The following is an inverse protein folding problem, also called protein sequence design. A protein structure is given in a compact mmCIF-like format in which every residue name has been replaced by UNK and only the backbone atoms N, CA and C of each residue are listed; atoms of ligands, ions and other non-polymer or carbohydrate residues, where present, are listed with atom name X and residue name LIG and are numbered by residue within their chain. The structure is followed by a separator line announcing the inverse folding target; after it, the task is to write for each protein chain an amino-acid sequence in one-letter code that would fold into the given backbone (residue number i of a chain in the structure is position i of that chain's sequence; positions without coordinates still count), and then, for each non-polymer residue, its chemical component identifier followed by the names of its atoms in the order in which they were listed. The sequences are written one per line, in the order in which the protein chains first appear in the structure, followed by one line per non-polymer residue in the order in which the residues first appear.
data_IF_850619013629
#
_entry.id   IF_850619013629
#
_cell.length_a   1.000
_cell.length_b   1.000
_cell.length_c   1.000
_cell.angle_alpha   90.00
_cell.angle_beta   90.00
_cell.angle_gamma   90.00
#
_symmetry.space_group_name_H-M   'P 1'
#
loop_
_entity.id
_entity.type
_entity.pdbx_description
1 polymer ?
#
# COMPACT_ATOMS: atom_id res chain seq x y z
N UNK A 1 15.77 20.89 26.66
CA UNK A 1 16.01 19.74 26.31
C UNK A 1 16.21 19.15 28.02
N UNK A 2 16.65 20.09 28.37
CA UNK A 2 16.80 19.35 30.68
C UNK A 2 15.69 18.49 31.27
N UNK A 3 15.24 19.50 30.83
CA UNK A 3 13.91 19.20 32.00
C UNK A 3 12.71 17.60 31.15
N UNK A 4 12.84 17.52 29.82
CA UNK A 4 12.23 15.91 29.57
C UNK A 4 13.04 14.88 29.79
N UNK A 5 14.06 15.01 30.04
CA UNK A 5 15.00 14.04 30.13
C UNK A 5 14.75 13.24 31.76
N UNK A 6 14.68 14.76 33.01
CA UNK A 6 14.65 14.30 34.07
C UNK A 6 12.93 13.37 34.32
N UNK A 7 11.97 13.69 33.87
CA UNK A 7 11.01 12.81 33.83
C UNK A 7 10.99 11.68 32.95
N UNK A 8 11.95 11.44 32.33
CA UNK A 8 11.55 9.47 31.57
C UNK A 8 12.72 9.21 32.50
N UNK A 9 13.80 9.70 33.17
CA UNK A 9 14.62 8.75 34.30
C UNK A 9 13.97 8.84 35.38
N UNK A 10 13.15 9.38 35.91
CA UNK A 10 12.01 9.40 37.10
C UNK A 10 10.56 8.29 37.26
N UNK A 11 10.08 8.56 35.64
CA UNK A 11 9.36 7.55 35.40
C UNK A 11 10.66 6.56 35.50
N UNK A 12 11.75 5.75 34.71
CA UNK A 12 12.49 4.40 35.29
C UNK A 12 12.66 3.93 36.25
N UNK A 13 13.20 5.20 37.26
CA UNK A 13 13.36 4.73 38.17
C UNK A 13 12.01 3.89 39.25
N UNK A 14 10.94 4.76 39.18
CA UNK A 14 9.53 4.01 39.35
C UNK A 14 9.14 2.88 38.73
N UNK A 15 9.66 2.66 37.86
CA UNK A 15 9.12 1.57 36.93
C UNK A 15 10.00 -0.04 37.34
N UNK A 16 11.44 0.51 37.56
CA UNK A 16 12.85 -0.64 37.77
C UNK A 16 12.25 -0.88 39.55
N UNK A 17 11.27 -0.50 40.02
CA UNK A 17 11.18 -1.17 41.38
C UNK A 17 10.41 -1.72 41.17
N UNK A 18 9.70 -1.91 40.35
CA UNK A 18 8.29 -3.16 40.22
C UNK A 18 9.02 -4.63 39.05
N UNK A 19 10.31 -4.66 38.95
CA UNK A 19 11.05 -5.62 37.87
C UNK A 19 11.48 -6.70 38.98
N UNK A 20 10.83 -7.58 38.73
CA UNK A 20 11.60 -8.59 39.36
C UNK A 20 13.02 -9.50 39.69
N UNK A 21 13.75 -8.56 38.70
CA UNK A 21 15.28 -8.81 38.42
C UNK A 21 16.20 -7.67 38.38
N UNK A 22 17.25 -7.79 39.51
CA UNK A 22 18.08 -6.71 39.50
C UNK A 22 19.09 -6.85 37.89
N UNK A 23 18.59 -5.45 37.25
CA UNK A 23 19.25 -5.28 36.05
C UNK A 23 20.66 -4.73 36.75
N UNK A 24 21.78 -5.33 35.93
CA UNK A 24 22.89 -4.74 36.16
C UNK A 24 23.30 -3.33 35.96
N UNK A 25 24.12 -2.92 36.72
CA UNK A 25 24.32 -1.18 36.94
C UNK A 25 24.96 -0.86 35.03
N UNK A 26 25.56 -2.04 34.52
CA UNK A 26 25.77 -1.57 33.13
C UNK A 26 24.46 -1.71 31.94
N UNK A 27 23.58 -2.68 31.96
CA UNK A 27 22.78 -2.70 31.16
C UNK A 27 22.11 -1.27 31.30
N UNK A 28 21.94 -0.86 32.55
CA UNK A 28 21.09 0.11 33.07
C UNK A 28 21.55 1.22 31.57
N UNK A 29 22.80 1.51 32.05
CA UNK A 29 23.45 2.55 31.27
C UNK A 29 23.96 2.61 30.16
N UNK A 30 23.99 1.38 29.66
CA UNK A 30 23.97 1.31 27.70
C UNK A 30 22.09 1.76 27.25
N UNK A 31 20.85 1.17 28.07
CA UNK A 31 19.96 1.34 27.82
C UNK A 31 19.57 3.28 27.78
N UNK A 32 20.37 4.07 28.74
CA UNK A 32 19.78 4.86 28.55
C UNK A 32 20.71 5.26 27.43
N UNK A 33 21.72 5.20 27.38
CA UNK A 33 22.77 5.72 26.14
C UNK A 33 21.95 5.67 24.42
N UNK A 34 21.53 4.21 24.49
CA UNK A 34 20.65 4.15 23.59
C UNK A 34 19.32 4.92 23.11
N UNK A 35 18.55 5.35 24.05
CA UNK A 35 17.40 6.05 24.23
C UNK A 35 18.13 7.64 24.18
N UNK A 36 18.89 8.27 25.06
CA UNK A 36 19.38 9.70 24.36
C UNK A 36 19.72 9.74 23.10
N UNK A 37 20.39 8.63 22.31
CA UNK A 37 20.48 8.77 20.88
C UNK A 37 19.20 8.73 19.80
N UNK A 38 18.54 7.74 20.51
CA UNK A 38 17.37 7.68 19.86
C UNK A 38 16.44 9.40 20.21
N UNK A 39 16.23 9.16 21.41
CA UNK A 39 15.49 10.62 21.35
C UNK A 39 16.14 11.87 20.73
N UNK A 40 17.52 11.91 20.69
CA UNK A 40 18.74 13.00 19.81
C UNK A 40 18.31 13.31 17.93
N UNK A 41 18.38 11.62 17.63
CA UNK A 41 17.31 11.25 16.37
C UNK A 41 16.19 11.94 16.30
N UNK A 42 15.39 11.57 17.06
CA UNK A 42 14.15 12.04 16.39
C UNK A 42 13.73 13.75 16.37
N UNK A 43 14.30 14.11 17.72
CA UNK A 43 14.24 15.49 18.17
C UNK A 43 15.25 16.04 16.58
N UNK A 44 16.37 16.04 16.38
CA UNK A 44 16.83 16.95 15.00
C UNK A 44 16.02 16.51 13.82
N UNK A 45 14.96 15.01 13.32
CA UNK A 45 14.05 15.12 13.06
C UNK A 45 13.02 16.14 12.86
N UNK A 46 12.59 16.83 13.95
CA UNK A 46 11.53 17.39 13.87
C UNK A 46 11.69 18.76 13.84
N UNK A 47 13.35 19.23 14.33
CA UNK A 47 13.48 20.38 13.97
C UNK A 47 13.98 20.99 12.49
N UNK A 48 13.87 20.02 11.13
CA UNK A 48 14.01 20.82 10.32
C UNK A 48 12.30 20.48 9.85
N UNK A 49 11.45 21.28 10.43
CA UNK A 49 10.14 21.54 10.01
C UNK A 49 10.09 22.48 10.45
N UNK A 50 10.97 23.95 11.06
CA UNK A 50 10.40 25.15 11.54
C UNK A 50 10.53 26.28 10.89
N UNK A 51 9.19 26.92 9.88
CA UNK A 51 8.96 27.75 9.47
C UNK A 51 9.89 29.42 10.04
N UNK A 52 10.15 29.89 9.60
CA UNK A 52 11.06 31.67 10.05
C UNK A 52 9.31 32.26 9.40
N UNK A 53 8.73 32.98 10.44
CA UNK A 53 8.24 34.17 10.52
C UNK A 53 8.89 35.04 11.62
N UNK A 54 8.67 36.63 11.27
CA UNK A 54 9.84 37.37 12.30
C UNK A 54 8.83 37.19 13.65
N UNK A 55 10.10 37.59 14.62
CA UNK A 55 9.78 37.98 15.78
C UNK A 55 8.75 36.81 16.93
N UNK A 56 10.16 36.40 18.00
CA UNK A 56 10.01 35.64 18.90
C UNK A 56 9.14 34.08 19.16
N UNK A 57 10.30 32.82 18.80
CA UNK A 57 9.94 31.83 18.91
C UNK A 57 9.68 31.42 20.21
N UNK A 58 8.66 31.26 20.84
CA UNK A 58 7.86 30.19 21.91
C UNK A 58 7.89 28.99 21.46
N UNK A 59 8.60 28.16 21.09
CA UNK A 59 8.32 26.68 20.78
C UNK A 59 7.32 26.11 22.32
N UNK A 60 6.27 25.93 22.15
CA UNK A 60 5.57 24.58 22.85
C UNK A 60 5.55 23.34 22.78
N UNK A 61 6.41 22.71 23.13
CA UNK A 61 6.15 21.23 22.53
C UNK A 61 4.98 20.39 23.71
N UNK A 62 4.15 20.40 22.92
CA UNK A 62 2.79 19.43 24.00
C UNK A 62 2.02 18.53 23.61
N UNK A 63 2.71 17.52 22.08
CA UNK A 63 2.44 16.22 21.84
C UNK A 63 3.21 15.43 22.22
N UNK A 64 4.28 15.06 23.45
CA UNK A 64 4.70 13.74 23.44
C UNK A 64 4.37 12.61 24.86
N UNK A 65 2.87 12.84 24.68
CA UNK A 65 2.21 11.99 25.78
C UNK A 65 2.19 10.42 25.36
N UNK A 66 1.99 9.94 24.12
CA UNK A 66 1.85 8.71 23.81
C UNK A 66 3.51 7.83 23.35
N UNK A 67 3.71 7.07 24.44
CA UNK A 67 4.76 6.14 23.38
C UNK A 67 4.13 4.95 24.01
N UNK A 68 4.19 4.04 23.63
CA UNK A 68 4.43 2.46 24.45
C UNK A 68 5.12 1.50 23.95
N UNK A 69 6.04 1.14 25.26
CA UNK A 69 7.35 -0.09 25.03
C UNK A 69 6.48 -1.29 25.50
N UNK A 70 6.55 -2.01 24.52
CA UNK A 70 6.12 -3.15 25.13
C UNK A 70 7.81 -4.24 24.93
N UNK A 71 8.44 -4.80 26.00
CA UNK A 71 8.92 -5.76 26.04
C UNK A 71 8.49 -7.10 26.40
N UNK A 72 9.21 -8.22 25.86
CA UNK A 72 8.88 -9.56 25.77
C UNK A 72 10.33 -10.58 26.00
N UNK A 73 9.89 -11.06 27.54
CA UNK A 73 11.38 -11.71 27.89
C UNK A 73 11.33 -13.44 27.30
N UNK A 74 12.35 -14.01 26.75
CA UNK A 74 12.16 -15.41 26.64
C UNK A 74 12.96 -16.25 27.26
N UNK A 75 12.62 -17.64 27.94
CA UNK A 75 13.29 -18.25 28.45
C UNK A 75 14.39 -18.92 27.41
N UNK A 76 15.48 -19.62 28.42
CA UNK A 76 16.22 -20.39 27.54
C UNK A 76 15.59 -21.53 27.02
N UNK A 77 16.12 -21.93 25.85
CA UNK A 77 15.56 -23.36 25.41
C UNK A 77 16.51 -24.22 26.02
N UNK A 78 15.99 -25.51 26.26
CA UNK A 78 16.36 -26.58 27.55
C UNK A 78 17.84 -27.34 26.40
N UNK A 79 18.00 -27.26 25.07
CA UNK A 79 19.31 -27.59 24.17
C UNK A 79 20.48 -26.72 24.52
N UNK A 80 20.46 -25.79 24.85
CA UNK A 80 22.07 -25.05 25.16
C UNK A 80 22.39 -24.63 26.59
N UNK A 81 22.47 -26.40 27.03
CA UNK A 81 22.89 -25.95 28.31
C UNK A 81 24.17 -25.24 28.66
N UNK A 82 24.85 -24.50 27.85
CA UNK A 82 26.32 -24.36 27.79
C UNK A 82 27.00 -22.46 28.47
N UNK A 83 25.35 -21.98 28.83
CA UNK A 83 25.59 -20.67 29.51
C UNK A 83 23.86 -19.90 30.16
N UNK A 84 24.06 -20.64 31.44
CA UNK A 84 22.79 -20.52 32.11
C UNK A 84 22.10 -19.27 32.67
N UNK A 85 22.72 -18.12 32.32
CA UNK A 85 22.59 -16.64 32.57
C UNK A 85 22.44 -15.80 31.14
N UNK A 86 21.90 -16.15 30.11
CA UNK A 86 21.47 -15.60 29.07
C UNK A 86 20.13 -15.23 28.81
N UNK A 87 19.64 -14.37 29.29
CA UNK A 87 18.30 -13.76 28.30
C UNK A 87 18.25 -12.83 27.26
N UNK A 88 17.75 -13.41 26.19
CA UNK A 88 17.81 -12.57 25.27
C UNK A 88 16.19 -11.85 25.47
N UNK A 89 16.42 -10.45 25.92
CA UNK A 89 15.23 -9.09 25.59
C UNK A 89 15.27 -8.63 24.28
N UNK A 90 13.66 -9.01 23.70
CA UNK A 90 13.52 -7.96 22.77
C UNK A 90 12.59 -6.57 23.03
N UNK A 91 12.55 -5.40 22.43
CA UNK A 91 12.10 -4.04 22.83
C UNK A 91 10.88 -3.93 21.71
N UNK A 92 10.20 -3.55 21.74
CA UNK A 92 8.94 -3.15 20.87
C UNK A 92 8.41 -1.41 20.91
N UNK A 93 9.31 -0.82 20.57
CA UNK A 93 9.02 1.02 20.91
C UNK A 93 7.64 1.35 19.86
N UNK A 94 6.72 1.72 20.19
CA UNK A 94 5.41 1.74 18.93
C UNK A 94 5.34 3.64 19.60
N UNK A 95 5.57 4.44 17.86
CA UNK A 95 4.89 5.89 18.14
C UNK A 95 3.51 5.80 17.91
N UNK A 96 2.57 6.28 18.26
CA UNK A 96 1.01 6.26 18.15
C UNK A 96 0.78 6.85 16.61
N UNK A 97 1.79 7.81 15.80
CA UNK A 97 1.23 8.11 14.75
C UNK A 97 2.26 7.94 13.47
N UNK A 98 3.05 6.80 14.08
CA UNK A 98 4.30 6.30 12.74
C UNK A 98 4.06 5.09 13.01
N UNK A 99 4.03 4.03 12.05
CA UNK A 99 4.00 2.40 11.84
C UNK A 99 5.22 2.46 11.89
N UNK A 100 6.01 2.25 12.26
CA UNK A 100 7.73 1.80 12.68
C UNK A 100 7.79 0.89 13.49
N UNK A 101 7.95 -0.59 13.25
CA UNK A 101 8.94 -1.52 14.63
C UNK A 101 10.10 -1.86 14.08
N UNK A 102 10.86 -1.03 15.01
CA UNK A 102 12.27 -1.29 15.17
C UNK A 102 12.60 -2.58 16.18
N UNK A 103 13.03 -3.73 15.58
CA UNK A 103 13.90 -5.16 16.35
C UNK A 103 15.10 -5.05 17.21
N UNK A 104 15.75 -4.37 17.57
CA UNK A 104 16.77 -4.22 18.37
C UNK A 104 17.41 -5.47 19.78
N UNK A 105 18.39 -5.92 18.51
CA UNK A 105 19.53 -7.08 19.46
C UNK A 105 20.95 -6.25 19.82
N UNK A 106 21.17 -6.08 21.54
CA UNK A 106 21.96 -5.32 21.58
C UNK A 106 23.61 -6.33 21.37
N UNK A 107 24.52 -5.77 21.19
CA UNK A 107 25.80 -6.81 20.66
C UNK A 107 26.40 -7.31 22.10
N UNK A 108 26.27 -8.44 22.07
CA UNK A 108 27.63 -8.62 22.59
C UNK A 108 28.87 -9.66 22.41
N UNK A 109 29.65 -9.00 22.18
CA UNK A 109 31.35 -9.27 21.55
C UNK A 109 31.42 -10.70 21.49
N UNK A 110 32.38 -10.99 20.25
CA UNK A 110 33.09 -11.64 19.51
C UNK A 110 32.75 -13.24 19.04
N UNK A 111 33.40 -13.78 18.58
CA UNK A 111 32.84 -14.70 17.48
C UNK A 111 32.04 -16.28 17.94
N UNK A 112 30.90 -16.88 17.08
CA UNK A 112 30.29 -17.46 17.29
C UNK A 112 29.69 -18.31 15.71
N UNK A 113 29.84 -18.69 15.04
CA UNK A 113 29.16 -18.77 13.63
C UNK A 113 27.77 -18.75 13.42
N UNK A 114 27.20 -18.23 12.48
CA UNK A 114 25.97 -18.20 11.79
C UNK A 114 25.83 -20.01 11.97
N UNK A 115 24.85 -20.41 13.08
CA UNK A 115 23.86 -21.51 12.99
C UNK A 115 23.03 -21.62 13.78
N UNK A 116 21.75 -21.03 13.98
CA UNK A 116 20.37 -20.77 14.88
C UNK A 116 19.14 -20.58 13.78
N UNK A 117 18.32 -22.05 14.27
CA UNK A 117 17.73 -22.45 12.79
C UNK A 117 16.94 -21.29 12.23
N UNK A 118 16.35 -21.04 11.27
CA UNK A 118 15.41 -20.58 10.27
C UNK A 118 13.95 -20.83 10.54
N UNK A 119 14.06 -21.99 11.21
CA UNK A 119 12.50 -22.52 11.98
C UNK A 119 11.85 -21.55 13.14
N UNK A 120 13.01 -21.01 14.02
CA UNK A 120 12.26 -20.18 15.01
C UNK A 120 11.86 -18.76 14.44
N UNK A 121 12.09 -18.25 13.05
CA UNK A 121 11.66 -17.42 12.78
C UNK A 121 10.58 -17.43 12.37
N UNK A 122 10.43 -18.73 11.35
CA UNK A 122 9.36 -19.05 11.05
C UNK A 122 7.58 -19.42 11.84
N UNK A 123 8.07 -19.40 13.39
CA UNK A 123 6.94 -19.73 14.05
C UNK A 123 6.44 -18.58 14.85
N UNK A 124 6.75 -17.00 14.62
CA UNK A 124 6.49 -16.09 14.75
C UNK A 124 5.47 -15.15 14.02
N UNK A 125 5.68 -16.13 12.78
CA UNK A 125 4.38 -15.24 11.68
C UNK A 125 3.56 -16.79 11.46
N UNK A 126 2.40 -16.94 11.56
CA UNK A 126 1.44 -17.75 11.36
C UNK A 126 0.95 -17.26 9.85
N UNK A 127 0.98 -18.14 8.30
CA UNK A 127 1.12 -17.14 7.11
C UNK A 127 -0.49 -17.20 6.90
N UNK A 128 -0.75 -15.60 7.11
CA UNK A 128 -1.58 -15.28 5.82
C UNK A 128 -0.71 -15.30 4.47
N UNK A 129 -1.25 -15.55 3.88
CA UNK A 129 -0.76 -15.74 1.64
C UNK A 129 -1.12 -14.57 1.38
N UNK A 130 -0.76 -13.12 1.98
CA UNK A 130 -0.95 -12.47 1.09
C UNK A 130 0.14 -11.37 1.33
N UNK A 131 0.83 -11.27 2.08
CA UNK A 131 2.38 -10.69 2.29
C UNK A 131 3.77 -11.02 1.75
N UNK A 132 3.69 -11.04 0.41
CA UNK A 132 5.29 -10.67 0.30
C UNK A 132 5.47 -9.55 0.88
N UNK A 133 6.03 -9.31 1.85
CA UNK A 133 6.78 -8.27 2.32
C UNK A 133 8.00 -8.86 1.08
N UNK A 134 9.03 -7.73 0.56
CA UNK A 134 10.17 -7.31 -0.09
C UNK A 134 10.89 -7.91 0.93
N UNK A 135 12.05 -9.15 1.07
CA UNK A 135 13.18 -8.99 1.76
C UNK A 135 14.14 -8.05 1.65
N UNK A 136 14.37 -6.89 2.23
CA UNK A 136 15.12 -6.06 2.11
C UNK A 136 16.38 -6.79 2.24
N UNK A 137 16.84 -6.82 1.03
CA UNK A 137 18.31 -7.42 0.71
C UNK A 137 19.71 -7.27 1.96
N UNK A 138 19.91 -8.24 2.68
CA UNK A 138 20.86 -8.50 3.47
C UNK A 138 21.92 -6.99 2.68
N UNK A 139 22.51 -6.52 3.25
CA UNK A 139 23.79 -5.27 2.86
C UNK A 139 24.64 -6.78 2.65
N UNK A 140 25.15 -6.68 2.12
CA UNK A 140 26.45 -7.03 1.23
C UNK A 140 26.95 -6.21 0.07
N UNK A 141 28.14 -6.33 0.01
CA UNK A 141 29.15 -5.20 0.49
C UNK A 141 29.05 -4.22 -0.96
N UNK A 142 29.18 -2.62 -0.72
CA UNK A 142 29.50 -1.68 -1.26
C UNK A 142 28.97 -1.71 -3.25
N UNK A 143 27.61 -1.50 -3.29
CA UNK A 143 27.41 -0.94 -4.39
C UNK A 143 27.64 0.50 -4.84
N UNK A 144 28.36 0.43 -5.87
CA UNK A 144 28.68 1.96 -6.38
C UNK A 144 27.52 2.03 -7.01
N UNK A 145 27.03 2.86 -6.53
CA UNK A 145 25.91 3.47 -7.43
C UNK A 145 26.61 4.22 -8.87
N UNK A 146 26.29 3.18 -9.71
CA UNK A 146 26.88 3.37 -11.21
C UNK A 146 26.10 5.02 -11.76
N UNK A 147 27.07 6.12 -12.13
CA UNK A 147 26.42 7.18 -12.63
C UNK A 147 26.28 7.52 -14.22
N UNK A 148 24.68 7.68 -14.22
CA UNK A 148 23.65 7.63 -15.01
C UNK A 148 24.54 8.91 -15.48
N UNK A 149 24.72 8.63 -16.98
CA UNK A 149 25.23 9.44 -17.92
C UNK A 149 23.97 10.34 -18.51
N UNK A 150 23.88 11.77 -19.06
CA UNK A 150 22.81 12.45 -19.48
C UNK A 150 22.70 11.87 -21.04
N UNK A 151 21.90 11.84 -21.65
CA UNK A 151 22.13 11.24 -23.03
C UNK A 151 21.38 12.23 -24.17
N UNK A 152 20.26 12.91 -23.45
CA UNK A 152 19.03 13.67 -24.19
C UNK A 152 18.91 14.90 -22.75
N UNK A 153 18.56 16.35 -23.37
CA UNK A 153 18.05 16.86 -22.33
C UNK A 153 17.09 18.34 -23.02
N UNK A 154 16.03 18.57 -23.04
CA UNK A 154 15.55 19.95 -23.69
C UNK A 154 14.31 20.17 -22.97
N UNK A 155 14.16 21.60 -22.81
CA UNK A 155 13.19 22.43 -22.29
C UNK A 155 12.66 23.07 -23.34
N UNK A 156 11.32 22.92 -23.02
CA UNK A 156 10.02 23.50 -23.82
C UNK A 156 9.35 24.40 -22.92
N UNK A 157 9.11 25.94 -23.56
CA UNK A 157 7.96 26.81 -23.12
C UNK A 157 6.55 26.17 -23.68
N UNK A 158 6.10 25.46 -22.69
CA UNK A 158 4.98 25.40 -22.95
C UNK A 158 3.39 25.90 -22.30
N UNK A 159 1.99 25.80 -23.06
CA UNK A 159 0.90 26.79 -22.68
C UNK A 159 0.90 26.34 -20.57
N UNK A 160 0.50 27.31 -19.89
CA UNK A 160 0.44 27.01 -18.52
C UNK A 160 -1.03 26.15 -18.21
N UNK A 161 -1.84 26.11 -19.15
CA UNK A 161 -3.18 25.67 -19.24
C UNK A 161 -3.57 25.19 -20.52
N UNK A 162 -4.21 23.46 -20.24
CA UNK A 162 -5.09 22.74 -21.46
C UNK A 162 -3.94 22.33 -22.36
N UNK A 163 -2.35 22.11 -22.23
CA UNK A 163 -1.16 21.35 -22.45
C UNK A 163 -1.59 20.26 -22.39
N UNK A 164 -1.16 19.50 -23.11
CA UNK A 164 -0.87 17.74 -23.33
C UNK A 164 0.74 17.37 -23.33
N UNK A 165 0.83 16.36 -22.51
CA UNK A 165 1.67 15.47 -23.06
C UNK A 165 1.74 14.20 -23.75
N UNK A 166 2.52 13.84 -25.06
CA UNK A 166 2.26 12.76 -25.92
C UNK A 166 3.49 12.22 -25.94
N UNK A 167 3.51 10.91 -25.25
CA UNK A 167 4.98 10.34 -25.19
C UNK A 167 4.97 8.90 -25.64
N UNK A 168 5.72 8.12 -26.61
CA UNK A 168 5.99 6.52 -26.51
C UNK A 168 7.61 6.02 -26.74
N UNK A 169 7.95 5.30 -25.88
CA UNK A 169 9.03 5.16 -25.42
C UNK A 169 8.90 3.35 -25.30
N UNK A 170 10.06 2.91 -26.05
CA UNK A 170 10.26 1.47 -25.33
C UNK A 170 10.99 1.32 -24.03
N UNK A 171 11.48 2.13 -23.52
CA UNK A 171 12.33 1.68 -22.21
C UNK A 171 11.52 2.93 -21.33
N UNK A 172 12.44 2.59 -19.83
CA UNK A 172 11.74 2.75 -18.87
C UNK A 172 11.24 4.45 -18.90
N UNK A 173 9.76 5.04 -18.86
CA UNK A 173 9.54 6.22 -18.49
C UNK A 173 9.31 6.79 -17.41
N UNK A 174 9.48 7.67 -16.48
CA UNK A 174 9.31 8.77 -15.57
C UNK A 174 8.26 9.95 -15.69
N UNK A 175 7.39 10.28 -15.65
CA UNK A 175 6.31 11.08 -15.78
C UNK A 175 5.92 11.92 -14.53
N UNK A 176 6.38 13.31 -14.02
CA UNK A 176 6.31 14.14 -13.36
C UNK A 176 6.16 15.65 -13.42
N UNK A 177 5.31 15.79 -12.01
CA UNK A 177 4.85 17.56 -11.82
C UNK A 177 6.08 18.56 -12.05
N UNK A 178 6.16 19.31 -12.34
CA UNK A 178 6.74 20.73 -11.89
C UNK A 178 6.49 20.76 -11.10
N UNK A 179 7.17 21.31 -9.79
CA UNK A 179 6.95 22.06 -8.45
C UNK A 179 6.41 23.48 -8.70
N UNK A 180 5.07 23.69 -8.45
CA UNK A 180 4.62 24.87 -8.99
C UNK A 180 5.07 26.09 -8.26
N UNK A 181 5.63 25.96 -6.80
CA UNK A 181 6.68 26.57 -6.29
C UNK A 181 8.29 27.65 -6.60
N UNK A 182 8.67 25.87 -7.50
CA UNK A 182 10.12 27.08 -8.58
C UNK A 182 9.84 27.48 -9.78
N UNK A 183 8.29 26.65 -10.48
CA UNK A 183 7.61 27.23 -11.83
C UNK A 183 6.20 27.65 -11.47
N UNK A 184 6.37 28.78 -11.06
CA UNK A 184 4.96 29.15 -10.66
C UNK A 184 3.93 29.86 -11.89
N UNK A 185 4.86 29.80 -13.14
CA UNK A 185 4.13 30.13 -13.94
C UNK A 185 3.36 29.12 -15.03
N UNK A 186 3.67 27.95 -14.61
CA UNK A 186 3.26 26.70 -14.98
C UNK A 186 3.78 26.65 -16.72
N UNK A 187 4.55 27.19 -16.83
CA UNK A 187 4.55 27.46 -18.53
C UNK A 187 6.06 27.09 -18.78
N UNK A 188 6.60 25.72 -18.43
CA UNK A 188 7.75 24.77 -18.50
C UNK A 188 7.70 23.14 -18.48
N UNK A 189 8.57 22.69 -19.53
CA UNK A 189 8.56 20.97 -19.59
C UNK A 189 10.03 20.87 -20.14
N UNK A 190 10.07 19.85 -19.23
CA UNK A 190 11.78 19.05 -19.20
C UNK A 190 11.80 17.92 -19.30
N UNK A 191 12.40 17.75 -20.33
CA UNK A 191 12.93 16.14 -20.60
C UNK A 191 14.27 15.88 -20.42
N UNK A 192 14.62 14.93 -19.81
CA UNK A 192 15.88 14.45 -19.54
C UNK A 192 15.76 12.93 -19.74
N UNK A 193 17.05 12.19 -20.55
CA UNK A 193 17.07 10.95 -20.69
C UNK A 193 18.31 10.58 -20.22
N UNK A 194 18.49 9.71 -19.47
CA UNK A 194 19.42 9.32 -18.49
C UNK A 194 20.08 7.70 -19.33
N UNK A 195 21.04 7.52 -19.65
CA UNK A 195 21.33 6.07 -19.80
C UNK A 195 23.11 5.47 -18.47
N UNK A 196 23.05 4.23 -18.67
CA UNK A 196 24.13 3.30 -17.84
C UNK A 196 25.64 4.19 -18.67
N UNK A 197 25.70 4.45 -20.13
CA UNK A 197 26.34 4.67 -20.27
C UNK A 197 26.72 5.57 -21.71
N UNK A 198 27.67 6.32 -22.37
CA UNK A 198 27.10 7.75 -23.34
C UNK A 198 27.01 6.74 -24.70
N UNK A 199 27.53 5.50 -24.78
CA UNK A 199 27.22 4.93 -26.56
C UNK A 199 26.03 4.55 -26.40
N UNK A 200 25.00 4.90 -25.86
CA UNK A 200 23.72 4.14 -25.28
C UNK A 200 23.43 5.40 -26.46
N UNK A 201 23.44 6.70 -26.52
CA UNK A 201 23.61 8.23 -27.26
C UNK A 201 23.29 7.32 -28.60
N UNK A 202 24.12 6.82 -29.20
CA UNK A 202 24.22 6.55 -30.74
C UNK A 202 23.26 4.98 -31.17
N UNK A 203 22.62 4.61 -30.07
CA UNK A 203 21.61 3.18 -30.22
C UNK A 203 20.24 3.43 -29.99
N UNK A 204 19.75 4.58 -29.62
CA UNK A 204 18.91 5.42 -29.39
C UNK A 204 18.76 7.16 -30.02
N UNK A 205 17.45 7.01 -30.59
CA UNK A 205 17.39 8.53 -31.29
C UNK A 205 15.89 9.25 -30.26
N UNK A 206 15.90 10.01 -29.58
CA UNK A 206 15.42 10.60 -29.03
C UNK A 206 15.00 12.14 -29.49
N UNK A 207 13.68 12.32 -29.61
CA UNK A 207 12.92 13.80 -29.94
C UNK A 207 12.32 14.46 -29.78
N UNK A 208 11.70 15.74 -29.45
CA UNK A 208 10.61 16.37 -28.95
C UNK A 208 10.36 17.94 -29.06
N UNK A 209 8.84 17.69 -29.74
CA UNK A 209 8.66 18.32 -30.59
C UNK A 209 6.84 19.55 -30.00
N UNK A 210 7.05 20.79 -29.74
CA UNK A 210 5.72 21.40 -29.44
C UNK A 210 4.93 21.36 -30.46
N UNK A 211 3.46 20.89 -30.62
CA UNK A 211 2.90 21.82 -32.13
C UNK A 211 1.92 21.93 -31.44
N UNK A 212 1.47 22.90 -31.00
CA UNK A 212 0.11 24.28 -30.55
C UNK A 212 0.36 23.88 -28.76
N UNK A 213 -0.31 23.18 -28.46
CA UNK A 213 -0.51 22.72 -27.40
C UNK A 213 0.42 21.32 -26.90
N UNK A 214 0.37 20.74 -27.51
CA UNK A 214 0.71 19.20 -27.36
C UNK A 214 2.28 19.13 -27.04
N UNK A 215 2.99 18.87 -26.23
CA UNK A 215 4.18 18.34 -26.26
C UNK A 215 4.61 16.72 -26.45
N UNK A 216 4.82 16.46 -27.75
CA UNK A 216 5.26 15.44 -27.77
C UNK A 216 6.84 15.07 -27.85
N UNK A 217 7.15 14.01 -27.20
CA UNK A 217 8.01 13.40 -27.15
C UNK A 217 8.01 11.67 -27.57
N UNK A 218 9.20 11.20 -28.43
CA UNK A 218 9.99 10.14 -29.19
C UNK A 218 11.07 9.40 -28.60
N UNK A 219 10.93 8.37 -28.02
CA UNK A 219 12.26 7.57 -28.33
C UNK A 219 12.09 6.19 -28.68
N UNK A 220 13.05 5.91 -29.46
CA UNK A 220 12.80 4.36 -30.49
C UNK A 220 14.12 3.72 -30.07
N UNK A 221 14.10 2.73 -29.86
CA UNK A 221 15.90 1.89 -30.10
C UNK A 221 16.11 1.75 -31.61
N UNK A 222 17.44 1.23 -31.71
CA UNK A 222 17.64 0.61 -32.95
C UNK A 222 17.77 -0.43 -32.94
N UNK A 223 18.16 -0.88 -31.81
CA UNK A 223 18.78 -2.37 -31.47
C UNK A 223 17.66 -2.63 -30.15
N UNK A 224 17.76 -4.25 -29.38
CA UNK A 224 17.02 -4.79 -28.37
C UNK A 224 18.42 -3.97 -27.29
N UNK A 225 17.69 -3.18 -26.47
CA UNK A 225 18.03 -2.21 -25.50
C UNK A 225 17.68 -2.98 -24.25
N UNK A 226 17.82 -3.26 -22.91
CA UNK A 226 17.42 -3.60 -21.46
C UNK A 226 16.85 -2.24 -21.80
N UNK A 227 15.49 -2.42 -20.83
CA UNK A 227 14.62 -1.12 -21.23
C UNK A 227 15.40 -0.53 -19.26
N UNK A 228 16.16 -1.46 -18.64
CA UNK A 228 15.99 -0.46 -17.59
C UNK A 228 17.66 0.17 -17.76
N UNK A 229 18.36 0.36 -18.95
CA UNK A 229 19.71 0.52 -19.48
C UNK A 229 19.74 2.40 -19.73
N UNK A 230 18.06 2.72 -20.17
CA UNK A 230 17.95 4.08 -20.12
C UNK A 230 16.55 4.70 -19.89
N UNK A 231 16.42 5.78 -19.08
CA UNK A 231 15.49 6.05 -18.61
C UNK A 231 15.36 7.94 -18.99
N UNK A 232 14.27 7.67 -19.34
CA UNK A 232 13.08 9.10 -20.22
C UNK A 232 12.26 9.68 -18.78
N UNK A 233 13.06 11.22 -18.19
CA UNK A 233 12.31 11.61 -16.85
C UNK A 233 11.41 12.64 -18.17
N UNK A 234 10.42 13.06 -17.81
CA UNK A 234 9.35 13.79 -18.29
C UNK A 234 8.78 14.67 -17.44
N UNK A 235 8.94 15.85 -17.38
CA UNK A 235 8.92 16.94 -16.12
C UNK A 235 8.00 17.96 -16.91
N UNK A 236 6.41 17.89 -16.42
CA UNK A 236 5.44 19.20 -17.22
C UNK A 236 4.50 19.75 -16.22
N UNK A 237 3.76 20.68 -16.63
CA UNK A 237 2.84 21.46 -15.44
C UNK A 237 2.30 20.37 -14.70
N UNK A 238 2.19 20.91 -13.67
CA UNK A 238 0.64 19.95 -12.68
C UNK A 238 -0.27 19.58 -13.32
N UNK A 239 -1.15 20.64 -13.86
CA UNK A 239 -2.26 21.14 -14.82
C UNK A 239 -2.37 19.98 -16.59
N UNK A 240 -1.39 19.77 -16.70
CA UNK A 240 -1.28 19.31 -17.78
C UNK A 240 -1.59 18.05 -18.21
N UNK A 241 -2.51 17.56 -19.14
CA UNK A 241 -2.50 16.34 -19.60
C UNK A 241 -1.51 15.41 -19.88
N UNK A 242 -1.74 13.90 -19.54
CA UNK A 242 -0.84 13.44 -20.03
C UNK A 242 -0.97 11.53 -20.66
N UNK A 243 -0.69 11.25 -21.73
CA UNK A 243 -0.74 10.31 -22.82
C UNK A 243 0.59 9.76 -22.97
N UNK A 244 0.54 8.35 -22.38
CA UNK A 244 1.79 7.77 -22.26
C UNK A 244 1.25 6.24 -22.83
N UNK A 245 2.48 5.72 -23.96
CA UNK A 245 2.75 4.71 -24.47
C UNK A 245 4.09 3.89 -24.36
N UNK A 246 4.01 2.91 -23.25
CA UNK A 246 5.49 2.54 -23.39
C UNK A 246 5.32 1.01 -23.51
N UNK A 247 6.09 0.54 -24.66
CA UNK A 247 6.00 -0.96 -25.23
C UNK A 247 6.88 -1.50 -24.82
N UNK A 248 6.63 -3.03 -25.16
CA UNK A 248 8.05 -4.36 -24.48
C UNK A 248 7.99 -4.20 -23.53
N UNK A 249 8.91 -4.64 -22.44
CA UNK A 249 9.25 -4.62 -21.15
C UNK A 249 9.51 -3.11 -20.69
N UNK A 250 9.66 -2.12 -21.28
CA UNK A 250 9.50 -0.51 -20.35
C UNK A 250 8.19 -0.57 -19.33
N UNK A 251 9.11 0.42 -18.58
CA UNK A 251 8.25 0.67 -16.73
C UNK A 251 7.89 2.34 -17.44
N UNK A 252 6.53 2.08 -16.68
CA UNK A 252 5.64 3.57 -16.67
C UNK A 252 5.83 4.00 -15.15
N UNK A 253 6.55 5.31 -14.69
CA UNK A 253 6.69 5.99 -13.27
C UNK A 253 5.76 7.25 -13.76
N UNK A 254 4.55 7.31 -13.53
CA UNK A 254 3.93 8.75 -13.82
C UNK A 254 2.85 9.02 -12.15
N UNK A 255 3.44 10.31 -11.42
CA UNK A 255 2.79 10.68 -10.66
C UNK A 255 3.06 12.71 -10.24
N UNK A 256 2.27 12.60 -9.42
CA UNK A 256 2.21 13.97 -8.71
C UNK A 256 1.23 15.15 -9.50
N UNK A 257 0.64 14.38 -10.18
CA UNK A 257 -0.08 14.82 -11.43
C UNK A 257 -1.55 15.46 -10.41
N UNK A 258 -2.01 16.44 -10.53
CA UNK A 258 -3.11 17.68 -10.16
C UNK A 258 -3.84 17.80 -11.17
N UNK A 259 -4.97 18.25 -10.86
CA UNK A 259 -5.99 19.48 -11.80
C UNK A 259 -5.99 18.55 -13.15
N UNK A 260 -5.28 17.84 -13.83
CA UNK A 260 -5.16 17.15 -15.05
C UNK A 260 -7.09 16.90 -15.35
N UNK A 261 -7.38 17.23 -16.43
CA UNK A 261 -8.38 16.16 -17.40
C UNK A 261 -8.45 15.07 -17.70
N UNK A 262 -6.94 14.42 -18.04
CA UNK A 262 -7.09 13.21 -18.82
C UNK A 262 -5.58 12.96 -18.83
N UNK A 263 -5.81 11.46 -17.87
CA UNK A 263 -4.16 10.68 -17.67
C UNK A 263 -4.65 8.70 -18.27
N UNK A 264 -3.78 9.41 -19.39
CA UNK A 264 -4.14 8.10 -20.13
C UNK A 264 -2.46 7.16 -20.31
N UNK A 265 -2.61 5.82 -20.00
CA UNK A 265 -1.11 5.04 -19.71
C UNK A 265 -1.48 3.97 -20.11
N UNK A 266 -0.79 3.12 -21.01
CA UNK A 266 -0.50 1.81 -22.03
C UNK A 266 0.65 1.67 -21.50
N UNK A 267 1.16 0.50 -21.42
CA UNK A 267 2.44 -0.06 -21.08
C UNK A 267 2.03 -1.79 -21.43
N UNK A 268 3.20 -2.42 -21.56
CA UNK A 268 2.85 -4.17 -22.09
C UNK A 268 3.30 -5.14 -20.94
N UNK A 269 4.52 -5.66 -20.92
CA UNK A 269 5.22 -6.40 -20.01
C UNK A 269 5.82 -5.33 -19.03
N UNK A 270 5.82 -4.30 -19.04
CA UNK A 270 6.80 -3.33 -17.60
C UNK A 270 5.38 -3.19 -17.20
N UNK A 271 6.15 -2.89 -16.05
CA UNK A 271 5.13 -2.35 -14.87
C UNK A 271 5.08 -0.94 -15.11
N UNK A 272 3.35 -0.88 -14.37
CA UNK A 272 2.86 1.04 -14.64
C UNK A 272 2.27 1.30 -12.68
N UNK A 273 3.38 2.19 -12.66
CA UNK A 273 3.08 2.81 -11.45
C UNK A 273 1.95 4.13 -11.56
N UNK A 274 1.23 4.32 -10.84
CA UNK A 274 0.37 6.25 -10.44
C UNK A 274 0.38 6.24 -8.97
N UNK A 275 0.80 7.36 -9.29
CA UNK A 275 1.42 8.04 -8.05
C UNK A 275 0.10 9.10 -7.52
N UNK A 276 -0.15 9.46 -6.65
CA UNK A 276 -0.36 10.54 -5.79
C UNK A 276 -1.47 11.40 -7.21
N UNK A 277 -2.47 10.92 -8.13
CA UNK A 277 -2.67 11.48 -8.98
C UNK A 277 -4.05 12.18 -8.71
N UNK A 278 -4.60 13.36 -9.12
CA UNK A 278 -6.27 13.96 -9.60
C UNK A 278 -6.11 14.48 -10.55
N UNK A 279 -7.29 13.50 -11.06
CA UNK A 279 -7.56 13.78 -12.09
C UNK A 279 -9.43 13.94 -12.91
N UNK A 280 -9.70 14.52 -13.62
CA UNK A 280 -11.09 14.37 -14.35
C UNK A 280 -11.52 12.93 -14.72
N UNK A 281 -10.43 12.05 -15.47
CA UNK A 281 -10.50 11.01 -15.84
C UNK A 281 -8.86 10.25 -15.96
N UNK A 282 -8.62 8.95 -15.37
CA UNK A 282 -7.68 7.75 -15.16
C UNK A 282 -7.97 6.61 -15.71
N UNK A 283 -6.94 6.51 -16.97
CA UNK A 283 -7.23 5.43 -17.98
C UNK A 283 -5.62 4.46 -17.72
N UNK A 284 -5.74 3.22 -17.34
CA UNK A 284 -4.62 2.63 -16.99
C UNK A 284 -4.96 1.26 -17.84
N UNK A 285 -3.62 1.09 -19.02
CA UNK A 285 -4.31 -0.38 -19.46
C UNK A 285 -2.59 -1.00 -19.53
N UNK A 286 -2.70 -2.26 -19.19
CA UNK A 286 -1.74 -2.91 -19.73
C UNK A 286 -2.01 -4.43 -20.31
N UNK A 287 -1.42 -4.69 -21.43
CA UNK A 287 -1.68 -5.33 -22.71
C UNK A 287 -0.72 -7.07 -22.26
N UNK A 288 -0.14 -7.03 -21.10
CA UNK A 288 0.88 -7.92 -21.11
C UNK A 288 1.18 -8.40 -19.86
N UNK A 289 2.25 -9.04 -19.34
CA UNK A 289 2.83 -9.21 -17.43
C UNK A 289 3.27 -8.32 -16.43
N UNK A 290 2.69 -6.77 -17.06
CA UNK A 290 3.85 -6.05 -16.38
C UNK A 290 1.93 -5.42 -15.59
N UNK A 291 2.74 -5.76 -13.83
CA UNK A 291 1.59 -5.20 -12.86
C UNK A 291 1.37 -3.56 -12.70
N UNK A 292 0.09 -3.50 -12.39
CA UNK A 292 0.13 -2.11 -11.80
C UNK A 292 -0.32 -1.54 -10.65
N UNK A 293 0.20 -0.27 -10.13
CA UNK A 293 0.46 -0.16 -8.48
C UNK A 293 -0.06 1.26 -8.81
N UNK A 294 -0.98 1.58 -7.86
CA UNK A 294 -1.59 2.53 -7.29
C UNK A 294 -1.35 3.18 -6.40
N UNK A 295 0.03 4.33 -6.21
CA UNK A 295 0.39 4.53 -4.63
C UNK A 295 0.11 6.17 -4.27
N UNK A 296 -0.27 6.03 -2.98
CA UNK A 296 -1.06 7.50 -2.51
C UNK A 296 -2.10 7.35 -2.82
N UNK A 297 -2.86 8.41 -2.96
CA UNK A 297 -4.56 8.50 -2.91
C UNK A 297 -5.08 9.15 -4.46
N UNK A 298 -5.61 8.46 -5.42
CA UNK A 298 -5.65 8.70 -6.71
C UNK A 298 -7.31 8.92 -6.65
N UNK A 299 -7.41 10.05 -7.29
CA UNK A 299 -8.66 10.85 -7.37
C UNK A 299 -9.16 10.89 -8.99
N UNK A 300 -10.42 10.25 -8.92
CA UNK A 300 -11.49 10.49 -10.36
C UNK A 300 -12.18 9.85 -10.80
N UNK A 301 -12.89 9.53 -12.05
CA UNK A 301 -13.02 8.46 -12.97
C UNK A 301 -11.89 7.44 -13.34
N UNK A 302 -11.87 6.16 -12.53
CA UNK A 302 -10.35 5.53 -12.70
C UNK A 302 -10.73 3.97 -13.44
N UNK A 303 -10.36 4.28 -14.37
CA UNK A 303 -10.62 2.51 -15.26
C UNK A 303 -8.96 2.20 -15.29
N UNK A 304 -8.89 1.04 -14.93
CA UNK A 304 -7.63 -0.08 -14.82
C UNK A 304 -8.12 -1.18 -15.51
N UNK A 305 -7.03 -1.33 -16.51
CA UNK A 305 -7.52 -2.70 -17.49
C UNK A 305 -5.91 -3.72 -17.70
N UNK A 306 -5.69 -4.66 -16.79
CA UNK A 306 -4.76 -5.24 -17.02
C UNK A 306 -4.56 -6.86 -17.60
N UNK A 307 -4.12 -6.82 -18.30
CA UNK A 307 -3.98 -8.43 -19.55
C UNK A 307 -3.09 -9.21 -19.14
N UNK A 308 -3.28 -10.91 -19.41
CA UNK A 308 -2.15 -11.65 -19.01
C UNK A 308 -2.77 -12.17 -17.71
N UNK A 309 -0.84 -11.49 -16.92
CA UNK A 309 -0.88 -12.37 -15.99
C UNK A 309 -0.56 -11.15 -14.95
N UNK A 310 -0.89 -9.63 -15.09
CA UNK A 310 -0.22 -8.85 -14.35
C UNK A 310 -1.56 -8.29 -13.34
N UNK A 311 -0.99 -7.92 -12.03
CA UNK A 311 -1.89 -7.91 -11.33
C UNK A 311 -2.25 -6.22 -10.82
N UNK A 312 -3.24 -5.86 -9.87
CA UNK A 312 -3.57 -4.51 -9.55
C UNK A 312 -3.20 -4.37 -8.03
N UNK A 313 -2.40 -3.39 -7.74
CA UNK A 313 -2.78 -3.02 -6.39
C UNK A 313 -2.66 -1.40 -6.37
N UNK A 314 -3.49 -1.23 -4.96
CA UNK A 314 -3.51 -0.22 -4.14
C UNK A 314 -3.67 -0.09 -3.22
N UNK A 315 -2.25 0.44 -2.66
CA UNK A 315 -1.71 0.90 -1.21
C UNK A 315 -2.45 1.67 -0.40
N UNK A 316 -3.05 2.65 -0.73
CA UNK A 316 -4.05 3.65 0.29
C UNK A 316 -4.88 3.99 -0.48
N UNK A 317 -5.61 4.26 -1.21
CA UNK A 317 -7.02 4.75 -1.37
C UNK A 317 -7.52 4.81 -3.06
N UNK A 318 -9.09 4.66 -3.34
CA UNK A 318 -9.08 5.53 -5.21
C UNK A 318 -10.67 6.38 -4.11
N UNK A 319 -10.48 7.03 -4.82
CA UNK A 319 -12.04 8.00 -4.72
C UNK A 319 -11.95 8.89 -5.78
N UNK A 320 -13.77 8.73 -6.03
CA UNK A 320 -14.09 9.60 -6.97
C UNK A 320 -15.81 9.23 -7.41
N UNK A 321 -16.22 9.30 -8.73
CA UNK A 321 -17.47 9.26 -9.28
C UNK A 321 -17.26 7.52 -9.41
N UNK A 322 -16.18 7.12 -10.08
CA UNK A 322 -16.41 5.86 -10.13
C UNK A 322 -14.62 5.05 -10.49
N UNK A 323 -14.92 3.66 -10.52
CA UNK A 323 -13.83 3.03 -10.10
C UNK A 323 -14.08 1.78 -11.00
N UNK A 324 -13.60 1.29 -12.26
CA UNK A 324 -13.63 -0.02 -12.83
C UNK A 324 -12.11 -0.30 -12.75
N UNK A 325 -12.00 -1.64 -12.15
CA UNK A 325 -10.89 -2.33 -12.03
C UNK A 325 -11.33 -3.94 -12.77
N UNK A 326 -10.47 -3.88 -13.91
CA UNK A 326 -10.39 -5.64 -14.54
C UNK A 326 -8.92 -6.15 -15.08
N UNK A 327 -8.75 -7.44 -14.52
CA UNK A 327 -7.75 -8.48 -14.76
C UNK A 327 -7.83 -9.97 -15.01
N UNK A 328 -7.65 -10.12 -16.17
CA UNK A 328 -7.64 -11.77 -16.62
C UNK A 328 -6.51 -12.08 -15.95
N UNK A 329 -5.83 -12.63 -15.12
CA UNK A 329 -5.30 -13.84 -14.71
C UNK A 329 -4.50 -13.39 -13.20
N UNK A 330 -4.44 -11.86 -13.07
CA UNK A 330 -3.61 -11.45 -12.01
C UNK A 330 -4.57 -11.38 -10.95
N UNK A 331 -4.17 -10.75 -10.09
CA UNK A 331 -4.90 -10.32 -8.19
C UNK A 331 -5.02 -9.27 -8.12
N UNK A 332 -5.91 -8.31 -7.71
CA UNK A 332 -6.68 -7.45 -7.41
C UNK A 332 -6.56 -7.02 -6.00
N UNK A 333 -5.53 -5.84 -4.95
CA UNK A 333 -5.81 -5.46 -4.18
C UNK A 333 -5.71 -4.52 -3.50
N UNK A 334 -7.09 -3.60 -3.08
CA UNK A 334 -6.97 -2.49 -2.92
C UNK A 334 -7.47 -2.21 -1.46
N UNK A 335 -6.65 -1.39 -0.92
CA UNK A 335 -6.62 -0.75 0.30
C UNK A 335 -7.71 -0.18 1.07
N UNK A 336 -8.63 0.72 -0.18
CA UNK A 336 -9.63 1.37 0.43
C UNK A 336 -10.47 2.01 -0.98
N UNK A 337 -11.61 2.13 -1.13
CA UNK A 337 -11.86 1.98 -2.10
C UNK A 337 -13.05 3.52 -1.61
N UNK A 338 -13.40 4.68 -1.72
CA UNK A 338 -14.33 5.58 -1.68
C UNK A 338 -15.33 5.92 -2.49
N UNK A 339 -14.95 4.73 -3.85
CA UNK A 339 -16.32 5.90 -5.18
C UNK A 339 -17.50 5.79 -4.79
N UNK A 340 -18.22 5.84 -5.78
CA UNK A 340 -19.30 6.60 -5.46
C UNK A 340 -20.32 4.98 -6.55
N UNK A 341 -19.43 4.89 -7.18
CA UNK A 341 -19.57 3.75 -8.03
C UNK A 341 -18.15 2.29 -8.10
N UNK A 342 -18.17 1.36 -7.59
CA UNK A 342 -16.95 0.50 -7.98
C UNK A 342 -17.08 -0.76 -8.62
N UNK A 343 -16.27 -1.06 -9.79
CA UNK A 343 -16.18 -2.66 -10.24
C UNK A 343 -14.71 -3.24 -10.08
N UNK A 344 -15.07 -4.13 -10.03
CA UNK A 344 -13.82 -5.02 -9.77
C UNK A 344 -13.90 -6.59 -10.51
N UNK A 345 -13.13 -7.19 -11.02
CA UNK A 345 -13.73 -7.98 -11.90
C UNK A 345 -12.34 -9.08 -12.53
N UNK A 346 -12.19 -10.24 -12.47
CA UNK A 346 -10.91 -10.96 -12.58
C UNK A 346 -11.65 -12.23 -13.53
N UNK A 347 -10.67 -12.93 -14.55
CA UNK A 347 -11.16 -14.39 -14.38
C UNK A 347 -10.48 -15.15 -13.99
N UNK A 348 -8.97 -15.45 -13.35
CA UNK A 348 -8.43 -16.20 -12.63
C UNK A 348 -7.49 -15.35 -12.02
N UNK A 349 -8.24 -14.81 -10.56
CA UNK A 349 -7.29 -14.26 -9.57
C UNK A 349 -7.96 -14.05 -8.79
N UNK A 350 -7.09 -13.48 -7.32
CA UNK A 350 -7.99 -13.61 -6.13
C UNK A 350 -8.44 -12.11 -6.09
N UNK A 351 -9.12 -11.47 -5.51
CA UNK A 351 -9.56 -10.46 -4.54
C UNK A 351 -9.28 -9.95 -3.12
N UNK A 352 -8.39 -9.05 -2.68
CA UNK A 352 -8.08 -8.78 -1.63
C UNK A 352 -8.67 -7.20 -1.52
N UNK A 353 -10.17 -6.80 -0.76
CA UNK A 353 -10.62 -5.88 -0.63
C UNK A 353 -11.01 -5.34 0.88
N UNK A 354 -10.14 -4.65 1.26
CA UNK A 354 -9.69 -4.29 2.29
C UNK A 354 -10.91 -3.49 2.99
N UNK A 355 -11.40 -2.05 2.15
CA UNK A 355 -12.41 -0.98 2.79
C UNK A 355 -13.31 -0.77 1.27
N UNK A 356 -14.71 -0.97 1.17
CA UNK A 356 -15.02 -0.70 0.45
C UNK A 356 -16.82 0.13 0.77
N UNK A 357 -16.65 1.58 0.30
CA UNK A 357 -17.55 2.13 0.30
C UNK A 357 -18.92 2.07 -0.67
N UNK A 358 -20.23 2.76 -0.67
CA UNK A 358 -21.04 3.06 -1.76
C UNK A 358 -21.58 2.10 -2.37
N UNK A 359 -21.53 1.54 -3.46
CA UNK A 359 -22.11 0.67 -4.60
C UNK A 359 -20.77 0.17 -4.86
N UNK A 360 -20.94 -1.24 -4.88
CA UNK A 360 -19.63 -2.28 -5.55
C UNK A 360 -20.05 -3.33 -6.29
N UNK A 361 -19.65 -3.71 -7.47
CA UNK A 361 -19.66 -5.08 -8.14
C UNK A 361 -18.42 -5.71 -7.88
N UNK A 362 -18.04 -7.19 -7.46
CA UNK A 362 -17.51 -7.57 -7.48
C UNK A 362 -17.19 -9.04 -8.01
N UNK A 363 -16.71 -9.41 -9.04
CA UNK A 363 -17.09 -10.90 -9.73
C UNK A 363 -15.48 -11.62 -10.08
N UNK A 364 -15.46 -12.56 -9.83
CA UNK A 364 -14.22 -13.72 -10.31
C UNK A 364 -15.07 -14.96 -11.37
N UNK A 365 -14.95 -14.47 -12.36
CA UNK A 365 -15.86 -15.27 -13.52
C UNK A 365 -15.51 -16.94 -13.66
N UNK A 366 -14.45 -17.38 -13.19
CA UNK A 366 -13.72 -18.33 -13.64
C UNK A 366 -13.46 -19.32 -12.03
N UNK A 367 -11.95 -18.62 -11.76
CA UNK A 367 -11.61 -19.00 -10.62
C UNK A 367 -10.59 -18.12 -9.61
N UNK A 368 -10.80 -18.19 -8.46
CA UNK A 368 -10.36 -17.49 -7.40
C UNK A 368 -11.05 -16.85 -6.10
N UNK A 369 -10.24 -16.78 -5.07
CA UNK A 369 -10.90 -16.48 -3.61
C UNK A 369 -11.29 -14.55 -3.85
N UNK A 370 -12.10 -14.19 -2.92
CA UNK A 370 -12.45 -13.08 -2.46
C UNK A 370 -12.36 -12.87 -1.11
N UNK A 371 -11.84 -11.99 -0.84
CA UNK A 371 -11.71 -11.80 0.67
C UNK A 371 -12.05 -10.03 0.49
N UNK A 372 -13.20 -9.87 1.64
CA UNK A 372 -13.48 -8.15 2.31
C UNK A 372 -13.16 -8.16 2.90
N UNK A 373 -12.95 -7.08 3.80
CA UNK A 373 -12.69 -7.09 5.18
C UNK A 373 -13.01 -5.87 5.92
N UNK A 374 -14.20 -4.75 5.27
CA UNK A 374 -14.84 -4.20 5.58
C UNK A 374 -15.71 -3.34 4.29
N UNK A 375 -17.13 -3.86 3.84
CA UNK A 375 -18.04 -3.26 3.12
C UNK A 375 -19.01 -2.50 4.35
N UNK A 376 -18.93 -0.62 3.90
CA UNK A 376 -19.94 0.41 4.31
C UNK A 376 -20.79 0.57 2.76
N UNK A 377 -22.15 -0.05 2.44
CA UNK A 377 -22.83 0.33 1.43
C UNK A 377 -23.49 -0.35 0.94
N UNK A 378 -23.55 -0.73 -0.17
CA UNK A 378 -24.29 -2.12 -1.02
C UNK A 378 -23.21 -2.62 -2.07
N UNK A 379 -22.95 -4.36 -1.62
CA UNK A 379 -22.38 -5.20 -2.21
C UNK A 379 -23.11 -6.21 -3.33
N UNK A 380 -22.52 -6.33 -4.58
CA UNK A 380 -22.95 -7.75 -5.14
C UNK A 380 -21.62 -8.06 -5.82
N UNK A 381 -21.45 -9.67 -5.07
CA UNK A 381 -20.07 -10.34 -5.14
C UNK A 381 -21.13 -11.57 -5.62
N UNK A 382 -19.92 -11.90 -6.91
CA UNK A 382 -20.33 -13.39 -7.57
C UNK A 382 -18.86 -13.60 -8.17
N UNK A 383 -18.30 -15.43 -7.49
CA UNK A 383 -17.39 -16.52 -7.56
C UNK A 383 -17.82 -17.46 -8.36
N UNK A 384 -17.49 -17.71 -9.49
CA UNK A 384 -17.50 -18.99 -9.88
C UNK A 384 -17.19 -19.56 -9.22
N UNK A 385 -16.05 -19.66 -9.21
CA UNK A 385 -15.03 -20.77 -7.70
C UNK A 385 -14.11 -20.38 -7.36
N UNK A 386 -13.95 -20.28 -5.98
CA UNK A 386 -13.64 -19.80 -4.70
C UNK A 386 -13.81 -19.88 -3.78
N UNK A 387 -13.42 -19.32 -2.33
CA UNK A 387 -14.01 -19.05 -1.19
C UNK A 387 -14.50 -17.40 -1.17
N UNK A 388 -15.53 -17.33 -0.24
CA UNK A 388 -15.65 -15.58 0.00
C UNK A 388 -15.70 -15.76 1.54
N UNK A 389 -14.76 -14.77 1.70
CA UNK A 389 -14.74 -14.13 3.08
C UNK A 389 -14.97 -12.62 3.28
N UNK A 390 -15.90 -12.20 3.39
CA UNK A 390 -16.70 -10.94 3.52
C UNK A 390 -17.00 -10.48 5.04
N UNK A 391 -16.64 -9.16 5.33
CA UNK A 391 -17.22 -8.52 6.50
C UNK A 391 -17.73 -7.42 6.20
N UNK A 392 -18.98 -7.44 6.47
CA UNK A 392 -19.95 -6.25 6.05
C UNK A 392 -20.21 -5.54 7.49
N UNK A 393 -20.00 -4.10 7.48
CA UNK A 393 -20.43 -3.46 8.96
C UNK A 393 -21.78 -2.67 8.47
N UNK A 394 -22.17 -2.08 7.21
CA UNK A 394 -23.27 -1.55 6.85
C UNK A 394 -23.77 -2.15 5.95
N UNK A 395 -25.09 -2.11 5.37
CA UNK A 395 -25.82 -2.42 4.17
C UNK A 395 -26.44 -1.13 4.13
N UNK A 396 -26.74 -0.90 3.03
CA UNK A 396 -27.39 0.84 2.63
C UNK A 396 -28.51 0.28 1.75
N UNK A 397 -28.44 -0.51 0.61
CA UNK A 397 -29.83 -1.40 -0.35
C UNK A 397 -29.18 -2.74 -0.26
N UNK A 398 -29.94 -3.03 -1.71
CA UNK A 398 -30.14 -4.59 -1.73
C UNK A 398 -28.31 -4.85 -2.25
N UNK A 399 -28.35 -5.91 -1.14
CA UNK A 399 -26.98 -6.74 -1.44
C UNK A 399 -27.28 -8.39 -1.65
N UNK A 400 -25.80 -8.66 -2.84
CA UNK A 400 -26.08 -10.21 -3.18
C UNK A 400 -24.69 -10.62 -3.09
N UNK A 401 -24.05 -11.94 -2.46
CA UNK A 401 -23.22 -12.62 -2.33
C UNK A 401 -23.58 -13.83 -2.85
N UNK A 402 -22.98 -14.47 -4.27
CA UNK A 402 -23.51 -15.62 -4.46
C UNK A 402 -22.30 -16.19 -4.93
N UNK A 403 -21.79 -17.36 -4.57
CA UNK A 403 -20.84 -18.30 -4.83
C UNK A 403 -21.36 -19.73 -5.88
N UNK A 404 -21.07 -20.06 -6.98
CA UNK A 404 -21.49 -21.61 -7.38
C UNK A 404 -20.68 -22.77 -6.81
N UNK A 405 -18.97 -22.43 -6.69
CA UNK A 405 -18.55 -23.77 -5.89
C UNK A 405 -17.32 -22.96 -5.02
N UNK A 406 -17.56 -23.08 -3.53
CA UNK A 406 -17.20 -22.69 -2.90
C UNK A 406 -17.40 -22.49 -1.46
N UNK A 407 -16.72 -22.05 -0.36
CA UNK A 407 -17.51 -21.46 1.21
C UNK A 407 -17.81 -20.07 1.30
N UNK A 408 -18.73 -19.62 1.33
CA UNK A 408 -19.09 -18.23 1.91
C UNK A 408 -18.84 -18.02 3.37
N UNK A 409 -18.58 -17.42 3.89
CA UNK A 409 -17.83 -16.81 5.47
C UNK A 409 -18.41 -15.23 5.52
N UNK A 410 -19.29 -15.15 6.46
CA UNK A 410 -20.08 -13.83 6.14
C UNK A 410 -19.79 -13.20 7.97
N UNK A 411 -19.13 -12.56 7.84
CA UNK A 411 -19.26 -11.29 9.33
C UNK A 411 -19.53 -10.70 9.29
N UNK A 412 -20.27 -9.76 10.28
CA UNK A 412 -21.53 -8.92 10.62
C UNK A 412 -21.69 -9.24 12.26
N UNK A 413 -21.70 -7.40 12.86
CA UNK A 413 -22.30 -7.70 13.80
C UNK A 413 -23.80 -7.23 14.29
N UNK A 414 -25.07 -7.59 13.24
CA UNK A 414 -26.32 -7.57 13.39
C UNK A 414 -27.00 -8.55 13.00
N UNK A 415 -26.20 -9.90 12.61
CA UNK A 415 -27.20 -11.02 11.51
C UNK A 415 -28.27 -11.18 12.98
N UNK A 416 -27.53 -11.83 14.16
CA UNK A 416 -28.06 -11.81 14.79
C UNK A 416 -29.37 -11.51 15.32
N UNK A 417 -29.74 -10.38 15.04
CA UNK A 417 -31.42 -9.75 15.41
C UNK A 417 -32.29 -9.59 14.71
N UNK A 418 -31.68 -9.67 13.37
CA UNK A 418 -32.69 -9.49 11.87
C UNK A 418 -32.87 -10.21 11.15
N UNK A 419 -32.05 -11.75 10.82
CA UNK A 419 -32.13 -12.34 9.69
C UNK A 419 -32.97 -13.56 9.44
N UNK A 420 -33.54 -14.33 8.70
CA UNK A 420 -34.20 -15.28 8.55
C UNK A 420 -33.59 -16.49 8.10
N UNK A 421 -33.35 -17.10 8.36
CA UNK A 421 -32.02 -18.53 7.49
C UNK A 421 -33.72 -19.13 6.55
N UNK A 422 -33.81 -19.54 5.77
CA UNK A 422 -34.83 -19.90 4.66
C UNK A 422 -33.75 -20.83 3.88
N UNK A 423 -33.76 -22.21 4.18
CA UNK A 423 -33.53 -23.26 3.20
C UNK A 423 -34.57 -23.38 2.18
N UNK A 424 -33.55 -23.50 0.59
CA UNK A 424 -35.10 -23.80 -0.45
C UNK A 424 -35.03 -25.33 -0.46
N UNK A 425 -35.97 -25.65 -0.86
CA UNK A 425 -36.08 -27.20 -1.20
C UNK A 425 -35.31 -27.37 -2.62
N UNK A 426 -34.75 -26.73 -2.96
CA UNK A 426 -33.83 -27.08 -4.00
C UNK A 426 -32.08 -27.60 -3.87
N UNK A 427 -31.60 -27.93 -2.46
CA UNK A 427 -31.19 -28.08 -1.92
C UNK A 427 -29.87 -27.39 -1.95
N UNK A 428 -29.82 -25.89 -2.24
CA UNK A 428 -29.31 -24.84 -1.91
C UNK A 428 -29.24 -24.18 -0.18
N UNK A 429 -28.51 -23.55 0.44
CA UNK A 429 -28.12 -22.81 1.57
C UNK A 429 -28.49 -21.14 1.26
N UNK A 430 -29.59 -20.83 1.29
CA UNK A 430 -29.56 -19.50 0.89
C UNK A 430 -29.86 -18.81 2.30
N UNK A 431 -29.35 -17.52 2.10
CA UNK A 431 -29.47 -16.49 3.28
C UNK A 431 -30.05 -15.19 3.02
N UNK A 432 -31.03 -15.20 3.81
CA UNK A 432 -31.39 -14.00 3.66
C UNK A 432 -32.21 -13.24 5.19
N UNK A 433 -31.19 -11.78 4.88
CA UNK A 433 -31.40 -11.26 6.04
C UNK A 433 -32.32 -9.82 5.92
N UNK A 434 -33.31 -9.09 7.06
CA UNK A 434 -33.54 -7.64 6.66
C UNK A 434 -32.82 -6.71 7.69
N UNK A 435 -32.82 -6.25 7.80
CA UNK A 435 -32.30 -5.36 8.87
C UNK A 435 -33.15 -5.27 10.08
N UNK A 436 -34.19 -4.42 9.36
CA UNK A 436 -35.17 -4.12 10.32
C UNK A 436 -36.33 -4.99 9.46
N UNK A 437 -36.85 -5.86 9.88
CA UNK A 437 -38.61 -6.52 9.34
C UNK A 437 -39.64 -5.79 9.55
N UNK A 438 -39.54 -4.76 10.53
CA UNK A 438 -41.43 -4.46 10.56
C UNK A 438 -40.45 -2.71 9.32
N UNK A 439 -40.31 -2.58 8.98
CA UNK A 439 -39.28 -1.47 8.34
C UNK A 439 -39.25 -1.90 6.62
N UNK A 440 -39.11 -0.70 5.77
CA UNK A 440 -38.76 -1.28 4.62
C UNK A 440 -37.28 -1.19 4.64
N UNK A 441 -36.32 -1.73 4.55
CA UNK A 441 -35.29 -2.59 4.92
C UNK A 441 -34.16 -2.90 3.82
N UNK A 442 -32.66 -2.91 4.23
CA UNK A 442 -31.69 -3.13 3.26
C UNK A 442 -31.59 -4.37 3.48
N UNK A 443 -32.08 -5.81 2.39
CA UNK A 443 -31.85 -6.89 1.96
C UNK A 443 -30.16 -7.61 1.73
N UNK A 444 -29.88 -8.30 2.21
CA UNK A 444 -28.80 -9.09 1.92
C UNK A 444 -29.10 -10.91 1.99
N UNK A 445 -28.90 -10.93 0.40
CA UNK A 445 -28.84 -12.39 -0.06
C UNK A 445 -27.34 -12.96 -0.43
N UNK A 446 -27.73 -13.69 0.61
CA UNK A 446 -26.22 -14.89 -0.13
C UNK A 446 -26.55 -16.44 -0.28
N UNK A 447 -26.17 -16.56 -0.71
CA UNK A 447 -26.03 -18.34 -1.90
C UNK A 447 -24.88 -18.45 -2.18
N UNK A 448 -24.32 -20.03 -1.48
CA UNK A 448 -24.07 -21.26 -1.83
C UNK A 448 -24.36 -22.25 -2.71
N UNK A 449 -24.18 -22.26 -3.64
CA UNK A 449 -24.52 -23.58 -4.77
C UNK A 449 -24.10 -24.67 -4.19
N UNK A 450 -22.85 -24.87 -4.33
CA UNK A 450 -21.78 -25.80 -4.20
C UNK A 450 -20.82 -25.71 -2.96
N UNK A 451 -21.32 -25.19 -1.82
CA UNK A 451 -20.86 -24.58 -0.90
C UNK A 451 -21.48 -24.73 0.43
N UNK A 452 -20.98 -23.83 1.21
CA UNK A 452 -21.48 -23.77 2.59
C UNK A 452 -21.47 -22.22 3.17
N UNK A 453 -22.41 -21.63 3.53
CA UNK A 453 -22.46 -20.59 4.39
C UNK A 453 -22.18 -21.00 5.65
N UNK A 454 -21.24 -19.82 6.35
CA UNK A 454 -20.84 -20.03 7.49
C UNK A 454 -21.21 -17.93 7.82
N UNK A 455 -22.01 -18.08 8.56
CA UNK A 455 -22.39 -16.92 9.69
C UNK A 455 -21.64 -16.50 10.86
N UNK A 456 -20.76 -15.75 10.83
CA UNK A 456 -20.17 -14.87 12.04
C UNK A 456 -20.73 -13.44 12.29
N UNK A 457 -20.91 -13.71 14.21
CA UNK A 457 -21.04 -12.63 15.10
C UNK A 457 -19.87 -12.57 15.02
N UNK A 458 -19.64 -10.88 14.87
CA UNK A 458 -18.04 -10.38 14.86
C UNK A 458 -18.96 -8.99 15.76
N UNK A 459 -18.00 -8.99 17.00
CA UNK A 459 -18.56 -8.06 18.03
C UNK A 459 -17.67 -6.94 18.03
N UNK A 460 -17.49 -5.38 17.68
CA UNK A 460 -16.53 -4.80 17.19
C UNK A 460 -15.14 -4.83 18.38
N UNK A 461 -15.38 -4.86 19.27
CA UNK A 461 -14.19 -5.12 20.31
C UNK A 461 -13.36 -6.63 19.93
N UNK A 462 -14.21 -7.70 19.21
CA UNK A 462 -13.82 -8.41 18.63
C UNK A 462 -12.97 -8.21 17.24
N UNK A 463 -13.13 -7.37 16.54
CA UNK A 463 -12.60 -6.50 15.18
C UNK A 463 -11.76 -5.83 15.76
N UNK A 464 -11.28 -5.00 17.02
CA UNK A 464 -10.28 -4.42 17.31
C UNK A 464 -8.99 -5.39 17.72
N UNK A 465 -9.54 -6.73 17.52
CA UNK A 465 -8.64 -7.73 18.37
C UNK A 465 -8.26 -7.68 20.25
N UNK A 466 -9.48 -6.90 20.19
CA UNK A 466 -10.00 -6.83 22.05
C UNK A 466 -10.96 -7.88 22.45
N UNK A 467 -10.14 -8.84 22.96
CA UNK A 467 -11.13 -10.02 23.80
C UNK A 467 -11.87 -9.41 25.36
N UNK A 468 -12.96 -9.21 24.73
CA UNK A 468 -14.00 -8.80 26.09
C UNK A 468 -13.74 -10.02 26.67
N UNK A 469 -13.65 -9.81 28.21
CA UNK A 469 -14.11 -11.07 29.24
C UNK A 469 -15.36 -11.30 29.05
N UNK A 470 -16.21 -12.53 28.67
CA UNK A 470 -17.14 -12.68 28.84
C UNK A 470 -17.81 -12.91 30.11
N UNK A 471 -18.14 -11.76 30.66
CA UNK A 471 -19.00 -12.19 32.11
C UNK A 471 -19.88 -13.29 32.16
N UNK A 472 -20.05 -14.35 33.04
CA UNK A 472 -20.94 -15.75 33.28
C UNK A 472 -22.04 -14.62 33.40
#
# INVERSE_FOLDING_TARGET
MSESIVSFKEGFEYFSRFCPFELTKKAKEAFFKICEELISDILNRVSDEAFYDGGRTKVYLRDVKNVMIQYKCFPPSPKDARYPNQHLYAFLIKHCDTQAAKLLIPPSSFELGLWASRDMIRNLVKPSRCLQIRGFASESPTNKREKKTVLFEKRHDVPAFGGSLWLSSPTDVKVTSLAPHEYPNLDRAIIKVTGNNQELKDKAEFASKLEGKKLKFYCSTRLPIDSSEIQATVSIPVVHNVFADVESNGSLDVGDLMESDFCHLKGSDGDITVSRVKTNSLTVQSSGKGDIYCCGAIQGNIKITSGGSGSVACEKRFSGPSLDIVTDTGDISVAACYSETSKFSTNYGSMNLRNIHNESYIAVYNQGNVKIQGVDGSTNIFVKKGDIDCHISIVRHESRIHAEDGDIIVKNINFSVHGKITPKDDGYVNYYATIHPDKFSPTLEIIAENGRVLLESQDWAASLGLKIPVTQ
#
